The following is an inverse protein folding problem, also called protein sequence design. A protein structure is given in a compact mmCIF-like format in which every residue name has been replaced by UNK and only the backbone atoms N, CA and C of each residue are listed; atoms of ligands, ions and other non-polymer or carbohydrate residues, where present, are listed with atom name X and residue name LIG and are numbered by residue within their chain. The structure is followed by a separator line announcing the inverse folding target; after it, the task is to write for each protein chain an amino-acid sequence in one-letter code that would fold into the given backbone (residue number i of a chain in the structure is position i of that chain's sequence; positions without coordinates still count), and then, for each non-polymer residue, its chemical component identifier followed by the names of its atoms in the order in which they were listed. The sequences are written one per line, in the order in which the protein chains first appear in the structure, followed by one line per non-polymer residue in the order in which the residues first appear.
data_IF_439426602039
#
_entry.id   IF_439426602039
#
_cell.length_a   1.000
_cell.length_b   1.000
_cell.length_c   1.000
_cell.angle_alpha   90.00
_cell.angle_beta   90.00
_cell.angle_gamma   90.00
#
_symmetry.space_group_name_H-M   'P 1'
#
loop_
_entity.id
_entity.type
_entity.pdbx_description
1 polymer ?
#
# COMPACT_ATOMS: atom_id res chain seq x y z
N UNK A 1 -5.31 -10.73 20.96
CA UNK A 1 -5.11 -11.68 19.61
C UNK A 1 -5.28 -10.80 18.17
N UNK A 2 -3.92 -11.16 18.12
CA UNK A 2 -3.68 -10.38 16.31
C UNK A 2 -4.43 -11.07 15.57
N UNK A 3 -5.22 -11.03 14.56
CA UNK A 3 -5.78 -12.28 13.49
C UNK A 3 -4.65 -12.13 12.40
N UNK A 4 -3.99 -13.29 12.03
CA UNK A 4 -3.30 -13.32 10.58
C UNK A 4 -3.53 -13.01 9.84
N UNK A 5 -3.09 -12.42 8.54
CA UNK A 5 -3.26 -11.81 7.16
C UNK A 5 -4.01 -12.60 6.71
N UNK A 6 -5.16 -13.05 6.83
CA UNK A 6 -5.58 -13.80 5.70
C UNK A 6 -6.23 -12.80 4.81
N UNK A 7 -6.71 -13.72 3.65
CA UNK A 7 -7.15 -12.85 2.21
C UNK A 7 -8.52 -12.19 2.37
N UNK A 8 -9.14 -12.69 3.57
CA UNK A 8 -10.62 -11.67 4.64
C UNK A 8 -10.24 -10.72 5.23
N UNK A 9 -9.00 -10.45 6.14
CA UNK A 9 -8.11 -9.28 6.49
C UNK A 9 -8.17 -8.40 5.77
N UNK A 10 -6.77 -9.16 4.68
CA UNK A 10 -6.11 -8.21 3.52
C UNK A 10 -7.45 -7.80 2.56
N UNK A 11 -8.94 -8.41 2.24
CA UNK A 11 -9.90 -7.28 1.44
C UNK A 11 -10.23 -6.35 2.49
N UNK A 12 -10.71 -6.56 3.42
CA UNK A 12 -11.33 -5.73 4.49
C UNK A 12 -10.10 -4.57 4.57
N UNK A 13 -8.63 -4.72 4.69
CA UNK A 13 -7.67 -3.74 4.84
C UNK A 13 -8.24 -2.89 3.15
N UNK A 14 -7.49 -3.47 2.33
CA UNK A 14 -7.54 -3.08 1.00
C UNK A 14 -9.18 -2.44 0.87
N UNK A 15 -10.14 -2.61 1.32
CA UNK A 15 -11.60 -1.45 0.90
C UNK A 15 -11.09 -0.63 1.98
N UNK A 16 -10.83 -0.85 3.24
CA UNK A 16 -10.88 0.43 4.15
C UNK A 16 -9.79 1.60 3.43
N UNK A 17 -8.65 0.82 2.91
CA UNK A 17 -7.53 1.63 2.57
C UNK A 17 -7.86 2.49 1.44
N UNK A 18 -8.95 1.85 -0.02
CA UNK A 18 -8.85 2.81 -0.95
C UNK A 18 -10.32 3.78 -0.65
N UNK A 19 -10.95 3.27 0.14
CA UNK A 19 -11.84 4.31 0.74
C UNK A 19 -12.04 5.33 1.32
N UNK A 20 -11.06 5.38 2.52
CA UNK A 20 -10.33 6.26 3.66
C UNK A 20 -8.82 6.64 3.05
N UNK A 21 -8.31 6.13 2.23
CA UNK A 21 -6.96 6.21 2.14
C UNK A 21 -5.86 6.40 0.65
N UNK A 22 -6.85 6.96 0.05
CA UNK A 22 -6.50 6.74 -1.10
C UNK A 22 -5.30 7.72 -1.65
N UNK A 23 -5.31 8.55 -1.07
CA UNK A 23 -3.79 9.50 -1.61
C UNK A 23 -2.75 8.48 -0.54
N UNK A 24 -2.86 8.00 0.38
CA UNK A 24 -1.77 7.55 0.56
C UNK A 24 -1.30 6.49 -0.10
N UNK A 25 -2.09 5.96 -1.00
CA UNK A 25 -1.99 4.86 -1.96
C UNK A 25 -0.97 5.16 -3.35
N UNK A 26 -1.10 6.79 -3.22
CA UNK A 26 -0.38 7.41 -4.92
C UNK A 26 0.78 7.57 -4.37
N UNK A 27 0.80 8.05 -3.05
CA UNK A 27 1.86 8.06 -2.28
C UNK A 27 2.91 7.13 -2.28
N UNK A 28 2.44 6.04 -2.22
CA UNK A 28 3.32 4.84 -2.01
C UNK A 28 3.74 4.69 -3.58
N UNK A 29 2.80 4.74 -4.43
CA UNK A 29 3.32 4.77 -6.29
C UNK A 29 4.60 5.40 -6.47
N UNK A 30 4.45 6.28 -5.69
CA UNK A 30 5.47 7.74 -5.84
C UNK A 30 6.64 7.52 -5.74
N UNK A 31 6.83 7.29 -4.47
CA UNK A 31 7.71 6.82 -3.56
C UNK A 31 8.57 5.51 -4.20
N UNK A 32 7.67 4.44 -3.63
CA UNK A 32 7.79 3.20 -3.83
C UNK A 32 8.15 2.32 -4.82
N UNK A 33 6.99 2.77 -5.90
CA UNK A 33 6.63 2.28 -7.15
C UNK A 33 7.52 3.58 -8.33
N UNK A 34 8.60 4.26 -7.70
CA UNK A 34 8.97 5.14 -9.01
C UNK A 34 7.89 5.98 -9.91
N UNK A 35 6.77 6.21 -9.69
CA UNK A 35 5.74 6.55 -10.35
C UNK A 35 5.31 7.84 -9.95
N UNK A 36 6.19 8.91 -10.58
CA UNK A 36 5.78 9.92 -9.70
C UNK A 36 4.67 10.93 -10.81
N UNK A 37 4.57 10.12 -11.94
CA UNK A 37 3.19 10.72 -12.48
C UNK A 37 1.50 10.20 -11.80
N UNK A 38 1.50 8.97 -10.81
CA UNK A 38 0.66 8.64 -10.64
C UNK A 38 -0.37 9.81 -9.96
N UNK A 39 -1.86 9.38 -10.80
CA UNK A 39 -2.99 10.02 -10.56
C UNK A 39 -4.00 9.74 -9.63
N UNK A 40 -3.76 7.96 -9.65
CA UNK A 40 -4.39 7.57 -8.70
C UNK A 40 -3.80 5.92 -8.38
N UNK A 41 -4.13 5.59 -7.11
CA UNK A 41 -3.83 4.39 -6.83
C UNK A 41 -4.76 3.19 -5.77
N UNK A 42 -5.07 2.53 -6.00
CA UNK A 42 -5.91 1.15 -5.31
C UNK A 42 -5.18 0.28 -4.92
N UNK A 43 -5.10 -0.41 -3.80
CA UNK A 43 -4.50 -1.20 -2.75
C UNK A 43 -5.47 -2.61 -3.60
N UNK A 44 -4.80 -3.84 -3.95
CA UNK A 44 -5.42 -4.79 -4.58
C UNK A 44 -5.60 -5.69 -3.29
N UNK A 45 -4.48 -6.37 -3.01
CA UNK A 45 -4.22 -7.26 -2.25
C UNK A 45 -2.72 -6.98 -0.93
N UNK A 46 -3.10 -7.29 0.00
CA UNK A 46 -2.15 -6.87 1.01
C UNK A 46 -1.66 -8.77 1.18
N UNK A 47 -0.46 -8.71 1.63
CA UNK A 47 0.06 -10.40 1.98
C UNK A 47 1.38 -9.98 3.03
N UNK A 48 2.15 -10.82 3.58
CA UNK A 48 2.80 -10.57 4.80
C UNK A 48 3.70 -10.32 4.34
N UNK A 49 4.54 -10.86 3.06
CA UNK A 49 5.23 -10.48 2.21
C UNK A 49 5.63 -8.99 1.42
N UNK A 50 4.05 -8.75 1.13
CA UNK A 50 4.17 -7.34 0.80
C UNK A 50 2.66 -7.08 -0.06
N UNK A 51 2.36 -5.91 -0.78
CA UNK A 51 1.51 -5.55 -1.27
C UNK A 51 0.91 -5.19 -2.80
N UNK A 52 0.36 -5.47 -3.44
CA UNK A 52 -0.37 -5.36 -4.78
C UNK A 52 -0.98 -4.05 -4.91
N UNK A 53 -0.36 -2.76 -5.25
CA UNK A 53 -1.63 -1.92 -5.58
C UNK A 53 -1.59 -1.45 -7.07
N UNK A 54 -2.72 -1.34 -7.67
CA UNK A 54 -2.87 -0.70 -8.96
C UNK A 54 -3.08 0.93 -9.01
N UNK A 55 -1.98 1.33 -10.05
CA UNK A 55 -1.51 2.90 -9.88
C UNK A 55 -2.30 2.99 -11.34
N UNK A 56 -2.92 4.29 -11.68
CA UNK A 56 -3.86 4.80 -13.07
C UNK A 56 -2.80 6.56 -13.17
N UNK A 57 -2.22 6.03 -14.52
CA UNK A 57 -1.19 7.32 -14.73
C UNK A 57 -1.90 7.61 -16.31
N UNK A 58 -2.23 8.65 -17.00
CA UNK A 58 -2.63 9.24 -17.95
C UNK A 58 -3.62 8.22 -18.77
N UNK A 59 -4.35 7.25 -17.68
CA UNK A 59 -5.39 6.32 -18.50
C UNK A 59 -5.38 5.18 -18.17
N UNK A 60 -3.71 4.50 -17.95
CA UNK A 60 -3.40 3.73 -18.01
C UNK A 60 -3.50 3.32 -16.59
N UNK A 61 -3.77 1.69 -16.46
CA UNK A 61 -3.93 1.30 -15.10
C UNK A 61 -2.59 -0.27 -15.13
N UNK A 62 -1.83 0.08 -14.35
CA UNK A 62 -0.18 -0.28 -13.97
C UNK A 62 -0.14 -0.77 -12.96
N UNK A 63 -0.25 -2.29 -12.74
CA UNK A 63 0.23 -3.02 -11.85
C UNK A 63 1.83 -3.04 -10.66
N UNK A 64 1.23 -2.44 -9.73
CA UNK A 64 2.53 -2.37 -8.61
C UNK A 64 2.34 -3.31 -7.83
N UNK A 65 4.27 -3.97 -7.00
CA UNK A 65 4.10 -4.85 -6.15
C UNK A 65 5.31 -4.07 -5.18
N UNK A 66 4.67 -3.74 -3.99
CA UNK A 66 5.59 -3.49 -2.82
C UNK A 66 5.84 -4.60 -2.34
N UNK A 67 7.43 -4.81 -2.09
CA UNK A 67 7.48 -5.67 -0.89
C UNK A 67 8.17 -5.47 -0.21
N UNK A 68 7.83 -5.98 1.86
CA UNK A 68 8.12 -5.71 2.89
C UNK A 68 9.27 -5.77 3.03
N UNK A 69 10.38 -5.31 3.56
CA UNK A 69 11.42 -5.17 4.01
C UNK A 69 11.83 -6.33 5.23
N UNK A 70 10.34 -7.04 5.69
CA UNK A 70 10.08 -8.05 6.91
C UNK A 70 8.60 -8.39 6.12
N UNK A 71 8.95 -10.08 6.95
CA UNK A 71 7.58 -10.54 7.10
C UNK A 71 6.70 -10.21 7.95
N UNK A 72 5.36 -9.84 7.73
CA UNK A 72 4.40 -9.41 8.66
C UNK A 72 4.01 -10.24 9.60
N UNK A 73 3.99 -10.75 10.59
CA UNK A 73 3.42 -11.83 11.43
C UNK A 73 1.62 -11.56 11.51
N UNK A 74 0.85 -10.48 11.25
CA UNK A 74 -0.04 -10.40 11.83
C UNK A 74 -1.30 -9.28 11.77
N UNK A 75 -2.40 -8.65 10.97
CA UNK A 75 -2.66 -7.49 10.67
C UNK A 75 -2.91 -6.41 11.35
N UNK A 76 -2.14 -6.34 12.63
CA UNK A 76 -1.78 -5.33 13.46
C UNK A 76 -0.10 -4.60 12.95
N UNK A 77 0.55 -5.61 12.80
CA UNK A 77 2.16 -5.44 12.42
C UNK A 77 1.55 -4.90 11.02
N UNK A 78 0.88 -5.15 10.18
CA UNK A 78 0.81 -4.90 8.35
C UNK A 78 0.03 -3.35 9.15
N UNK A 79 -0.90 -3.04 10.02
CA UNK A 79 -0.93 -1.51 10.19
C UNK A 79 0.10 -0.67 10.38
N UNK A 80 0.86 -1.26 11.02
CA UNK A 80 1.89 -0.26 11.71
C UNK A 80 3.26 0.13 10.53
N UNK A 81 3.23 -1.48 9.97
CA UNK A 81 3.88 -1.53 8.52
C UNK A 81 3.68 -0.08 7.57
N UNK A 82 2.67 -0.16 7.49
CA UNK A 82 1.58 0.65 6.65
C UNK A 82 1.84 2.40 7.00
N UNK A 83 1.18 2.13 8.33
CA UNK A 83 1.77 3.88 8.59
C UNK A 83 2.81 4.37 8.95
N UNK A 84 4.14 3.53 8.78
CA UNK A 84 6.01 3.83 8.55
C UNK A 84 5.75 3.84 7.48
N UNK A 85 5.69 3.42 6.48
CA UNK A 85 6.08 3.53 4.76
C UNK A 85 5.06 4.93 4.41
N UNK A 86 3.62 4.70 5.06
CA UNK A 86 3.15 5.95 4.67
C UNK A 86 4.35 7.76 5.11
N UNK A 87 4.50 7.22 6.26
CA UNK A 87 5.58 8.68 6.80
C UNK A 87 6.94 8.57 6.38
N UNK A 88 7.20 7.37 5.54
CA UNK A 88 8.58 7.62 4.91
C UNK A 88 8.62 7.79 3.01
N UNK A 89 7.17 7.78 2.99
CA UNK A 89 6.71 7.99 1.39
C UNK A 89 6.79 10.00 1.32
N UNK A 90 6.32 10.18 2.74
CA UNK A 90 6.03 11.56 2.49
C UNK A 90 7.41 12.61 2.96
N UNK A 91 8.34 11.52 3.50
CA UNK A 91 9.06 12.50 3.94
C UNK A 91 10.39 12.44 2.01
N UNK A 92 10.35 11.21 1.44
CA UNK A 92 10.78 10.98 -0.06
C UNK A 92 10.19 12.29 -0.68
N UNK A 93 9.13 12.18 -0.59
CA UNK A 93 7.99 13.56 -1.97
C UNK A 93 8.43 14.58 -1.07
N UNK A 94 9.21 15.07 0.27
CA UNK A 94 9.53 16.85 0.28
C UNK A 94 11.03 17.11 0.41
N UNK A 95 11.78 16.09 -0.23
CA UNK A 95 13.33 16.20 -0.60
C UNK A 95 13.28 16.44 -2.10
#
# INVERSE_FOLDING_TARGET
MSEPITPAISDRICKHMNEDHGDALVLYAKAFGNFPQAESAQLISIDPQGMNLSVQIDGETSGLRIEFDRELKDAQDAHYKLIDMVKQARQMQQA
#
